data_IF_862463508127
#
_entry.id   IF_862463508127
#
_cell.length_a   1.000
_cell.length_b   1.000
_cell.length_c   1.000
_cell.angle_alpha   90.00
_cell.angle_beta   90.00
_cell.angle_gamma   90.00
#
_symmetry.space_group_name_H-M   'P 1'
#
loop_
_entity.id
_entity.type
_entity.pdbx_description
1 polymer ?
#
# COMPACT_ATOMS: atom_id res chain seq x y z
N UNK A 1 2.30 7.41 9.60
CA UNK A 1 2.71 6.02 9.62
C UNK A 1 1.89 5.34 8.50
N UNK A 2 0.70 5.08 7.89
CA UNK A 2 -0.12 4.12 7.35
C UNK A 2 0.76 4.45 5.96
N UNK A 3 1.49 5.31 5.48
CA UNK A 3 2.12 5.33 3.59
C UNK A 3 3.42 4.79 4.38
N UNK A 4 4.39 5.08 5.22
CA UNK A 4 5.50 4.31 6.02
C UNK A 4 5.42 2.33 6.06
N UNK A 5 3.59 2.11 6.81
CA UNK A 5 3.75 0.79 6.96
C UNK A 5 3.27 -0.19 5.62
N UNK A 6 3.09 0.61 4.59
CA UNK A 6 3.54 0.20 3.11
C UNK A 6 4.71 -0.31 2.85
N UNK A 7 5.31 0.51 3.24
CA UNK A 7 6.84 0.06 2.97
C UNK A 7 7.73 -1.29 4.01
N UNK A 8 7.04 -1.42 5.04
CA UNK A 8 7.87 -2.07 6.09
C UNK A 8 8.45 -3.60 5.10
N UNK A 9 7.62 -4.35 4.21
CA UNK A 9 8.31 -5.32 3.81
C UNK A 9 9.16 -4.48 2.38
N UNK A 10 8.68 -3.39 1.80
CA UNK A 10 9.22 -3.16 0.42
C UNK A 10 10.41 -2.90 0.22
N UNK A 11 10.78 -2.12 1.23
CA UNK A 11 11.38 -1.19 1.96
C UNK A 11 11.98 0.38 1.05
N UNK A 12 13.04 0.30 0.60
CA UNK A 12 13.05 1.37 -0.51
C UNK A 12 13.43 0.76 -2.12
N UNK A 13 12.67 0.74 -2.79
CA UNK A 13 12.77 -0.26 -3.95
C UNK A 13 13.17 0.74 -5.38
N UNK A 14 13.84 2.07 -4.60
CA UNK A 14 14.44 2.83 -5.62
C UNK A 14 13.58 2.82 -6.69
N UNK A 15 11.75 3.14 -6.70
CA UNK A 15 10.94 3.38 -7.96
C UNK A 15 9.91 2.45 -7.95
N UNK A 16 8.84 3.12 -8.41
CA UNK A 16 7.59 2.02 -8.10
C UNK A 16 7.30 1.33 -9.91
N UNK A 17 8.07 1.77 -10.53
CA UNK A 17 8.60 1.06 -11.51
C UNK A 17 9.18 -0.09 -11.44
N UNK A 18 9.94 -0.77 -10.54
CA UNK A 18 10.42 -1.83 -10.37
C UNK A 18 9.83 -3.01 -10.20
N UNK A 19 8.87 -2.46 -9.02
CA UNK A 19 8.05 -3.53 -8.00
C UNK A 19 6.48 -3.61 -8.54
N UNK A 20 6.18 -2.74 -9.20
CA UNK A 20 4.38 -2.91 -10.00
C UNK A 20 4.00 -3.02 -8.59
N UNK A 21 2.66 -3.23 -9.23
CA UNK A 21 1.40 -3.61 -7.92
C UNK A 21 1.79 -4.57 -7.26
N UNK A 22 1.18 -4.55 -5.47
CA UNK A 22 1.72 -5.35 -4.34
C UNK A 22 0.40 -4.89 -3.67
N UNK A 23 0.38 -6.41 -2.94
CA UNK A 23 -0.68 -6.62 -1.55
C UNK A 23 -0.40 -5.87 -0.06
N UNK A 24 0.99 -5.16 -0.36
CA UNK A 24 1.18 -4.64 1.15
C UNK A 24 0.60 -3.00 1.66
N UNK A 25 -0.79 -3.17 1.21
CA UNK A 25 -1.43 -2.28 2.50
C UNK A 25 -1.88 -2.48 3.66
N UNK A 26 -1.55 -1.79 4.37
CA UNK A 26 -1.22 -1.87 6.06
C UNK A 26 -3.05 -2.29 6.14
N UNK A 27 -3.19 -3.14 7.15
CA UNK A 27 -4.67 -4.16 7.41
C UNK A 27 -5.48 -2.69 8.01
N UNK A 28 -5.39 -1.72 8.52
CA UNK A 28 -6.31 -0.26 8.33
C UNK A 28 -7.00 -0.16 7.43
N UNK A 29 -6.30 -0.15 5.96
CA UNK A 29 -6.66 0.28 4.72
C UNK A 29 -7.31 -0.70 4.29
N UNK A 30 -7.20 -1.88 4.85
CA UNK A 30 -7.81 -3.35 3.82
C UNK A 30 -9.25 -3.23 4.67
N UNK A 31 -9.26 -3.36 5.93
CA UNK A 31 -10.56 -3.11 6.67
C UNK A 31 -11.40 -1.92 6.08
N UNK A 32 -11.19 -1.31 5.32
CA UNK A 32 -11.97 -0.06 4.42
C UNK A 32 -13.27 -0.68 4.03
N UNK A 33 -14.18 -0.20 4.46
CA UNK A 33 -15.02 -0.63 3.16
C UNK A 33 -15.27 -0.07 1.68
N UNK A 34 -15.59 -0.57 0.85
CA UNK A 34 -15.48 -0.46 -0.66
C UNK A 34 -15.80 1.36 -0.97
N UNK A 35 -15.01 2.17 -1.65
CA UNK A 35 -15.50 3.86 -1.74
C UNK A 35 -15.33 3.59 -3.39
N UNK A 36 -16.31 4.63 -3.27
CA UNK A 36 -16.74 5.16 -5.22
C UNK A 36 -17.61 6.51 -5.06
N UNK A 37 -17.76 7.19 -5.85
CA UNK A 37 -18.70 7.86 -6.15
C UNK A 37 -20.11 7.28 -6.56
N UNK A 38 -21.14 7.98 -6.04
CA UNK A 38 -22.27 7.49 -7.09
C UNK A 38 -22.71 7.58 -8.75
#
# INVERSE_FOLDING_TARGET
QINADFFAELGSPGGASKVGQTDNDPQVVKDLPPQGED
#
